data_IF_507167740631
#
_entry.id   IF_507167740631
#
_cell.length_a   1.000
_cell.length_b   1.000
_cell.length_c   1.000
_cell.angle_alpha   90.00
_cell.angle_beta   90.00
_cell.angle_gamma   90.00
#
_symmetry.space_group_name_H-M   'P 1'
#
loop_
_entity.id
_entity.type
_entity.pdbx_description
1 polymer ?
#
# COMPACT_ATOMS: atom_id res chain seq x y z
N UNK A 1 -9.69 -9.59 -2.63
CA UNK A 1 -9.21 -8.73 -1.76
C UNK A 1 -7.48 -8.32 -2.46
N UNK A 2 -7.00 -7.64 -3.21
CA UNK A 2 -5.71 -7.91 -3.41
C UNK A 2 -4.95 -6.39 -2.96
N UNK A 3 -3.57 -6.39 -2.58
CA UNK A 3 -3.10 -5.27 -1.61
C UNK A 3 -1.48 -4.94 -2.81
N UNK A 4 -0.99 -4.34 -3.54
CA UNK A 4 0.22 -3.85 -3.84
C UNK A 4 0.74 -2.00 -3.44
N UNK A 5 1.88 -2.09 -3.20
CA UNK A 5 2.98 -0.80 -2.90
C UNK A 5 3.40 -0.90 -3.84
N UNK A 6 3.56 0.43 -3.99
CA UNK A 6 4.46 1.07 -5.48
C UNK A 6 6.18 1.07 -4.62
N UNK A 7 6.14 1.07 -3.46
CA UNK A 7 7.56 0.99 -2.82
C UNK A 7 7.46 0.76 -1.44
N UNK A 8 8.16 -1.16 -1.90
CA UNK A 8 8.07 -2.11 -0.56
C UNK A 8 9.30 -1.41 -0.04
N UNK A 9 9.93 -0.48 0.07
CA UNK A 9 11.39 0.06 0.80
C UNK A 9 10.80 1.00 1.69
N UNK A 10 9.83 1.47 1.51
CA UNK A 10 8.91 2.49 2.15
C UNK A 10 8.02 1.97 2.70
N UNK A 11 6.98 1.46 1.97
CA UNK A 11 6.20 1.10 3.19
C UNK A 11 5.53 -0.75 2.42
N UNK A 12 5.24 -1.89 3.04
CA UNK A 12 5.18 -2.71 2.44
C UNK A 12 3.46 -3.03 3.23
N UNK A 13 2.55 -3.85 2.42
CA UNK A 13 1.39 -4.35 2.45
C UNK A 13 0.91 -5.55 2.61
N UNK A 14 0.22 -5.85 3.58
CA UNK A 14 0.38 -7.97 3.43
C UNK A 14 -1.20 -7.91 3.06
N UNK A 15 -1.57 -9.47 3.10
CA UNK A 15 -2.57 -9.79 2.29
C UNK A 15 -4.30 -9.35 3.13
N UNK A 16 -3.88 -8.96 4.30
CA UNK A 16 -4.89 -8.51 5.28
C UNK A 16 -5.28 -7.11 5.48
N UNK A 17 -4.27 -6.30 4.65
CA UNK A 17 -4.42 -5.03 4.12
C UNK A 17 -3.92 -3.90 5.02
N UNK A 18 -2.58 -4.94 6.40
CA UNK A 18 -2.12 -4.36 7.31
C UNK A 18 -0.96 -3.55 6.15
N UNK A 19 -0.78 -2.10 6.30
CA UNK A 19 0.12 -1.36 6.01
C UNK A 19 1.56 -1.01 7.10
N UNK A 20 2.73 -1.76 6.87
CA UNK A 20 3.82 -1.56 7.40
C UNK A 20 4.51 -0.56 7.06
N UNK A 21 4.85 0.59 7.77
CA UNK A 21 6.45 1.47 7.68
C UNK A 21 7.41 0.90 7.30
N UNK A 22 8.54 1.06 6.68
CA UNK A 22 9.89 -0.01 6.11
C UNK A 22 10.78 1.51 6.13
N UNK A 23 10.71 2.20 5.78
CA UNK A 23 11.65 3.53 5.55
C UNK A 23 11.17 4.66 5.44
N UNK A 24 11.89 5.91 5.50
CA UNK A 24 11.47 7.17 5.07
C UNK A 24 11.30 7.22 3.89
N UNK A 25 9.84 7.73 3.32
CA UNK A 25 10.08 8.33 2.10
C UNK A 25 8.22 8.65 1.87
N UNK A 26 8.00 8.92 0.09
CA UNK A 26 6.68 8.65 -0.20
C UNK A 26 6.50 7.10 -0.63
N UNK A 27 5.29 6.51 -0.48
CA UNK A 27 4.72 5.70 -1.66
C UNK A 27 3.34 5.80 -1.52
N UNK A 28 2.83 5.01 -2.44
CA UNK A 28 1.35 4.42 -2.87
C UNK A 28 0.56 3.18 -3.14
N UNK A 29 -0.06 2.78 -1.87
CA UNK A 29 -0.03 1.92 -1.65
C UNK A 29 -1.80 1.71 -2.41
N UNK A 30 -2.12 0.57 -3.07
CA UNK A 30 -3.17 0.07 -4.38
C UNK A 30 -3.95 -0.93 -3.45
N UNK A 31 -5.40 -0.95 -3.29
CA UNK A 31 -5.91 -2.12 -2.83
C UNK A 31 -7.16 -2.10 -4.07
N UNK A 32 -7.09 -3.46 -4.64
CA UNK A 32 -7.55 -3.79 -5.11
C UNK A 32 -9.19 -4.76 -4.37
N UNK A 33 -10.41 -3.97 -4.41
CA UNK A 33 -11.37 -5.11 -4.54
C UNK A 33 -12.17 -6.16 -5.43
N UNK A 34 -12.77 -6.84 -5.02
CA UNK A 34 -12.99 -8.20 -6.12
C UNK A 34 -14.37 -7.50 -7.03
N UNK A 35 -14.87 -6.52 -6.48
CA UNK A 35 -15.74 -6.08 -7.32
C UNK A 35 -15.79 -5.15 -8.54
N UNK A 36 -14.04 -5.63 -8.94
CA UNK A 36 -13.48 -4.38 -9.74
C UNK A 36 -12.98 -3.13 -9.52
N UNK A 37 -13.06 -2.46 -8.30
CA UNK A 37 -13.02 -1.20 -7.26
C UNK A 37 -11.51 -1.33 -7.25
N UNK A 38 -10.26 -0.16 -7.52
CA UNK A 38 -9.20 0.15 -6.97
C UNK A 38 -9.35 1.34 -6.55
N UNK A 39 -8.42 1.70 -4.90
CA UNK A 39 -8.51 2.88 -4.21
C UNK A 39 -6.68 2.93 -4.31
N UNK A 40 -6.34 4.14 -4.42
CA UNK A 40 -4.81 4.17 -4.15
C UNK A 40 -4.99 5.31 -2.85
N UNK A 41 -3.71 4.79 -1.60
CA UNK A 41 -3.68 5.44 -1.00
C UNK A 41 -2.53 6.10 -0.67
N UNK A 42 -1.72 7.70 -0.77
CA UNK A 42 -0.89 7.90 -0.41
C UNK A 42 -0.05 8.12 0.95
N UNK A 43 1.22 7.29 0.89
CA UNK A 43 2.02 7.51 2.38
C UNK A 43 2.99 7.50 2.22
N UNK A 44 3.09 8.24 3.44
CA UNK A 44 4.38 9.87 3.56
C UNK A 44 4.50 8.99 5.18
N UNK A 45 5.94 8.82 4.91
CA UNK A 45 6.49 8.31 6.30
C UNK A 45 7.58 9.42 6.41
N UNK A 46 7.61 9.94 7.28
CA UNK A 46 8.77 11.14 8.03
C UNK A 46 9.46 10.99 9.02
#
# INVERSE_FOLDING_TARGET
VAYESSNPIVATVNSKGIIKAVGKGECEVYAYAQNGVSIKIKVKVK
#
